data_IF_437343756228
#
_entry.id   IF_437343756228
#
_cell.length_a   1.000
_cell.length_b   1.000
_cell.length_c   1.000
_cell.angle_alpha   90.00
_cell.angle_beta   90.00
_cell.angle_gamma   90.00
#
_symmetry.space_group_name_H-M   'P 1'
#
loop_
_entity.id
_entity.type
_entity.pdbx_description
1 polymer ?
#
# COMPACT_ATOMS: atom_id res chain seq x y z
N UNK A 1 11.39 16.84 -1.71
CA UNK A 1 9.41 16.07 -1.24
C UNK A 1 8.90 17.50 -0.74
N UNK A 2 7.55 17.53 -1.33
CA UNK A 2 6.66 17.91 -0.58
C UNK A 2 5.66 17.36 0.19
N UNK A 3 5.87 17.07 1.47
CA UNK A 3 4.91 16.63 2.39
C UNK A 3 3.58 17.78 2.65
N UNK A 4 2.85 17.21 1.40
CA UNK A 4 1.31 17.77 1.37
C UNK A 4 0.18 17.06 1.91
N UNK A 5 -0.71 17.34 2.38
CA UNK A 5 -2.00 16.76 3.09
C UNK A 5 -2.58 15.51 2.73
N UNK A 6 -2.68 15.23 1.53
CA UNK A 6 -2.41 13.96 0.64
C UNK A 6 -1.52 13.11 1.01
N UNK A 7 -0.38 12.81 0.51
CA UNK A 7 1.16 12.46 0.97
C UNK A 7 0.64 12.19 2.61
N UNK A 8 0.40 12.71 3.63
CA UNK A 8 0.13 12.78 4.80
C UNK A 8 -1.03 12.04 4.78
N UNK A 9 -2.15 11.86 4.34
CA UNK A 9 -3.51 11.16 4.50
C UNK A 9 -2.84 9.47 4.06
N UNK A 10 -2.37 9.81 2.92
CA UNK A 10 -2.19 8.29 2.52
C UNK A 10 -0.88 7.40 3.18
N UNK A 11 -0.01 7.88 4.09
CA UNK A 11 0.75 7.47 4.77
C UNK A 11 0.22 6.88 6.27
N UNK A 12 -0.95 8.23 6.61
CA UNK A 12 -1.65 7.86 7.49
C UNK A 12 -2.50 6.49 7.60
N UNK A 13 -3.13 6.85 6.43
CA UNK A 13 -4.03 5.03 5.81
C UNK A 13 -3.10 3.99 6.21
N UNK A 14 -1.94 4.03 5.45
CA UNK A 14 -1.51 3.44 4.84
C UNK A 14 -0.69 2.37 6.40
N UNK A 15 -0.39 3.39 7.47
CA UNK A 15 0.02 3.42 8.68
C UNK A 15 -1.26 2.16 9.17
N UNK A 16 -2.47 3.17 9.43
CA UNK A 16 -3.30 2.39 9.92
C UNK A 16 -3.64 0.91 9.14
N UNK A 17 -3.84 0.99 8.13
CA UNK A 17 -4.01 -0.50 7.46
C UNK A 17 -2.85 -1.59 7.61
N UNK A 18 -2.05 -0.98 7.89
CA UNK A 18 -0.81 -2.27 8.23
C UNK A 18 -1.30 -3.37 9.14
N UNK A 19 -0.97 -4.36 8.75
CA UNK A 19 -1.16 -5.50 10.21
C UNK A 19 -0.58 -5.33 11.81
N UNK A 20 0.03 -4.20 11.77
CA UNK A 20 0.43 -3.41 12.95
C UNK A 20 -0.31 -3.03 13.66
N UNK A 21 -1.38 -2.15 13.01
CA UNK A 21 -2.54 -0.90 13.94
C UNK A 21 -3.74 -1.43 13.97
N UNK A 22 -4.08 -2.80 13.69
CA UNK A 22 -5.36 -2.82 13.33
C UNK A 22 -6.45 -2.87 14.54
N UNK A 23 -6.12 -1.80 15.72
CA UNK A 23 -6.28 -2.21 16.93
C UNK A 23 -7.06 -1.11 17.77
N UNK A 24 -6.72 0.27 17.20
CA UNK A 24 -7.30 1.17 17.65
C UNK A 24 -8.48 1.67 17.47
N UNK A 25 -9.84 1.47 18.30
CA UNK A 25 -10.92 2.07 17.86
C UNK A 25 -11.82 3.17 17.69
N UNK A 26 -10.64 4.07 16.98
CA UNK A 26 -11.01 5.41 16.70
C UNK A 26 -10.56 5.42 14.93
N UNK A 27 -11.37 5.92 14.56
CA UNK A 27 -12.16 5.72 13.20
C UNK A 27 -11.11 6.05 11.85
N UNK A 28 -11.09 5.50 11.04
CA UNK A 28 -10.32 6.03 10.10
C UNK A 28 -10.36 7.27 9.52
N UNK A 29 -9.79 8.11 8.91
CA UNK A 29 -10.30 9.36 8.41
C UNK A 29 -10.77 8.72 7.00
N UNK A 30 -12.02 8.83 6.83
CA UNK A 30 -12.61 8.83 5.87
C UNK A 30 -12.08 9.93 4.61
N UNK A 31 -11.47 11.46 5.31
CA UNK A 31 -11.07 12.37 4.20
C UNK A 31 -10.20 12.87 4.39
N UNK A 32 -9.36 13.91 3.89
CA UNK A 32 -8.25 14.76 4.23
C UNK A 32 -9.08 16.09 5.13
N UNK A 33 -10.10 16.34 4.44
CA UNK A 33 -11.05 16.97 5.39
C UNK A 33 -10.83 16.83 6.94
N UNK A 34 -11.14 15.54 6.96
CA UNK A 34 -11.39 14.94 8.05
C UNK A 34 -10.40 15.15 9.33
N UNK A 35 -8.92 14.62 8.19
CA UNK A 35 -7.48 14.78 8.97
C UNK A 35 -7.30 15.97 9.16
N UNK A 36 -7.75 17.00 8.67
CA UNK A 36 -7.25 18.41 9.13
C UNK A 36 -7.58 18.53 10.00
N UNK A 37 -9.30 18.08 10.45
CA UNK A 37 -10.18 18.88 11.22
C UNK A 37 -9.49 17.82 12.86
N UNK A 38 -9.07 16.93 12.66
CA UNK A 38 -8.93 15.68 14.14
C UNK A 38 -7.80 15.49 14.36
N UNK A 39 -6.87 16.63 13.31
CA UNK A 39 -5.70 16.69 13.86
C UNK A 39 -5.12 18.15 13.49
N UNK A 40 -5.29 18.68 13.75
CA UNK A 40 -5.09 20.56 14.14
C UNK A 40 -3.39 21.11 13.81
N UNK A 41 -2.28 19.90 14.29
CA UNK A 41 -0.87 19.88 13.89
C UNK A 41 -0.22 18.58 13.81
N UNK A 42 0.54 18.02 12.94
CA UNK A 42 1.19 16.57 12.59
C UNK A 42 1.91 16.21 13.99
N UNK A 43 1.91 17.16 14.86
CA UNK A 43 2.47 16.53 16.06
C UNK A 43 1.62 15.68 17.08
N UNK A 44 0.27 16.29 16.99
CA UNK A 44 -0.46 15.43 17.74
C UNK A 44 -1.33 13.92 16.66
N UNK A 45 -0.76 13.98 15.66
CA UNK A 45 -1.40 12.81 14.66
C UNK A 45 0.40 11.90 14.93
N UNK A 46 1.51 12.75 15.32
CA UNK A 46 2.97 11.88 15.51
C UNK A 46 2.87 10.99 16.86
N UNK A 47 2.01 11.66 17.92
CA UNK A 47 2.12 11.16 19.44
C UNK A 47 1.33 10.29 19.51
N UNK A 48 -0.07 9.95 18.59
CA UNK A 48 -1.48 9.44 18.53
C UNK A 48 -0.57 7.96 17.96
N UNK A 49 0.32 7.82 16.40
CA UNK A 49 1.02 6.86 16.29
C UNK A 49 2.10 6.30 16.71
N UNK A 50 2.97 6.92 17.35
CA UNK A 50 3.74 6.35 18.47
C UNK A 50 3.22 5.78 19.57
N UNK A 51 2.17 6.11 20.20
CA UNK A 51 1.52 5.54 21.02
C UNK A 51 0.67 4.13 20.34
N UNK A 52 0.40 4.13 19.44
CA UNK A 52 -0.45 3.32 18.65
C UNK A 52 0.83 2.20 18.48
N UNK A 53 2.27 2.50 18.12
CA UNK A 53 3.04 1.31 17.59
C UNK A 53 3.88 0.61 19.23
N UNK A 54 3.71 1.61 20.33
CA UNK A 54 3.90 0.85 21.36
C UNK A 54 3.35 -0.43 22.28
N UNK A 55 1.85 -0.36 21.99
CA UNK A 55 0.97 -1.26 23.16
C UNK A 55 0.87 -2.48 21.84
N UNK A 56 1.36 -3.14 22.32
CA UNK A 56 1.05 -4.96 22.17
C UNK A 56 0.63 -5.58 22.94
N UNK A 57 -0.73 -5.68 22.29
CA UNK A 57 -1.78 -6.29 21.99
C UNK A 57 -2.52 -6.87 20.80
N UNK A 58 -2.86 -8.13 20.44
CA UNK A 58 -3.52 -8.24 18.88
C UNK A 58 -4.97 -8.19 19.26
N UNK A 59 -5.95 -7.15 19.09
CA UNK A 59 -7.22 -7.03 18.93
C UNK A 59 -7.27 -7.42 17.76
N UNK A 60 -8.92 -8.14 17.81
CA UNK A 60 -9.65 -8.05 16.75
C UNK A 60 -10.11 -6.80 16.45
N UNK A 61 -9.94 -6.58 14.81
CA UNK A 61 -10.54 -5.81 13.71
C UNK A 61 -11.94 -5.11 14.68
N UNK A 62 -12.34 -4.09 14.73
CA UNK A 62 -13.97 -4.06 14.71
C UNK A 62 -14.83 -4.42 13.82
N UNK A 63 -15.89 -4.85 13.68
CA UNK A 63 -16.74 -4.91 12.97
C UNK A 63 -16.86 -3.71 11.95
N UNK A 64 -16.33 -3.46 11.25
CA UNK A 64 -16.63 -2.70 9.78
C UNK A 64 -17.89 -1.82 9.76
N UNK A 65 -17.78 -0.28 10.24
CA UNK A 65 -19.04 0.53 9.82
C UNK A 65 -19.00 0.79 8.18
N UNK A 66 -20.46 0.20 7.62
CA UNK A 66 -20.59 -0.30 6.61
C UNK A 66 -19.91 -0.39 5.11
N UNK A 67 -20.69 -1.19 4.07
CA UNK A 67 -19.42 -1.96 2.66
C UNK A 67 -19.41 -0.54 1.74
N UNK A 68 -20.16 0.58 2.34
CA UNK A 68 -19.44 1.97 1.45
C UNK A 68 -18.08 2.51 2.11
N UNK A 69 -17.56 2.22 2.61
CA UNK A 69 -16.20 2.72 3.52
C UNK A 69 -15.39 2.86 2.01
N UNK A 70 -14.51 4.36 2.53
CA UNK A 70 -13.48 4.35 1.43
C UNK A 70 -12.24 2.99 2.17
N UNK A 71 -12.21 2.94 3.61
CA UNK A 71 -11.39 1.87 4.04
C UNK A 71 -12.15 0.16 3.56
N UNK A 72 -12.92 0.06 3.00
CA UNK A 72 -13.67 -1.38 2.46
C UNK A 72 -12.97 -2.09 1.51
N UNK A 73 -12.93 -0.35 0.53
CA UNK A 73 -12.50 -0.72 -0.79
C UNK A 73 -10.97 -0.90 -0.74
N UNK A 74 -10.47 -0.55 0.34
CA UNK A 74 -8.92 -0.44 0.26
C UNK A 74 -8.37 -1.43 0.61
N UNK A 75 -9.25 -2.39 2.00
CA UNK A 75 -9.08 -3.43 2.67
C UNK A 75 -9.18 -4.76 1.65
N UNK A 76 -10.13 -4.41 0.51
CA UNK A 76 -10.47 -5.42 -0.71
C UNK A 76 -9.09 -5.63 -1.01
N UNK A 77 -8.95 -4.58 -1.76
CA UNK A 77 -7.92 -4.31 -2.52
C UNK A 77 -6.32 -4.74 -2.16
N UNK A 78 -6.00 -4.93 -0.89
CA UNK A 78 -5.33 -4.85 -0.56
C UNK A 78 -5.01 -6.90 0.04
N UNK A 79 -5.87 -7.21 0.12
CA UNK A 79 -6.05 -8.82 0.00
C UNK A 79 -6.21 -9.64 -1.50
N UNK A 80 -7.11 -8.50 -2.11
CA UNK A 80 -6.95 -9.47 -3.36
C UNK A 80 -6.64 -9.17 -4.73
N UNK A 81 -5.00 -8.10 -4.64
CA UNK A 81 -4.69 -7.47 -5.80
C UNK A 81 -4.18 -8.41 -7.10
N UNK A 82 -3.52 -9.76 -6.13
CA UNK A 82 -2.79 -10.98 -6.59
C UNK A 82 -3.82 -11.44 -8.28
N UNK A 83 -5.13 -11.28 -7.74
CA UNK A 83 -6.22 -11.48 -9.01
C UNK A 83 -6.33 -10.85 -9.95
N UNK A 84 -6.72 -11.02 -10.81
CA UNK A 84 -7.38 -9.80 -12.66
C UNK A 84 -8.54 -9.38 -11.58
N UNK A 85 -7.92 -8.08 -10.64
CA UNK A 85 -8.53 -7.26 -9.86
C UNK A 85 -9.43 -5.91 -10.56
N UNK A 86 -9.98 -6.47 -11.35
CA UNK A 86 -10.96 -5.38 -12.41
C UNK A 86 -11.67 -5.09 -11.31
N UNK A 87 -12.18 -3.62 -12.01
CA UNK A 87 -13.27 -2.42 -11.47
C UNK A 87 -14.80 -2.97 -11.18
N UNK A 88 -14.61 -3.42 -12.16
CA UNK A 88 -16.06 -4.73 -11.95
C UNK A 88 -16.22 -5.35 -10.92
N UNK A 89 -15.19 -6.04 -11.18
CA UNK A 89 -15.69 -7.57 -10.00
C UNK A 89 -15.41 -6.95 -8.14
N UNK A 90 -14.38 -5.49 -8.31
CA UNK A 90 -14.60 -5.08 -6.83
C UNK A 90 -15.97 -4.53 -6.82
N UNK A 91 -16.59 -3.47 -7.41
CA UNK A 91 -17.87 -3.40 -7.62
C UNK A 91 -19.23 -4.42 -7.11
N UNK A 92 -18.54 -5.63 -7.83
CA UNK A 92 -19.68 -7.00 -7.78
C UNK A 92 -19.92 -7.49 -6.40
N UNK A 93 -18.31 -7.70 -5.79
CA UNK A 93 -18.11 -7.75 -4.22
C UNK A 93 -18.42 -6.85 -3.30
N UNK A 94 -18.60 -5.80 -3.12
CA UNK A 94 -18.43 -4.47 -2.48
C UNK A 94 -19.75 -4.16 -2.46
N UNK A 95 -21.05 -4.46 -3.64
CA UNK A 95 -22.40 -4.25 -4.03
C UNK A 95 -22.19 -2.70 -4.36
N UNK A 96 -20.96 -2.23 -4.85
CA UNK A 96 -21.02 -0.71 -4.89
C UNK A 96 -20.70 -0.48 -6.73
N UNK A 97 -21.22 0.29 -6.67
CA UNK A 97 -20.89 1.29 -7.77
C UNK A 97 -19.66 1.53 -8.74
N UNK A 98 -19.22 0.63 -10.08
CA UNK A 98 -17.83 0.69 -10.05
C UNK A 98 -17.35 2.26 -10.59
N UNK A 99 -17.51 3.26 -11.17
CA UNK A 99 -17.68 4.59 -10.83
C UNK A 99 -17.70 5.91 -9.82
N UNK A 100 -18.53 4.92 -8.94
CA UNK A 100 -18.09 5.33 -7.39
C UNK A 100 -17.01 5.15 -6.70
N UNK A 101 -16.30 3.86 -6.73
CA UNK A 101 -15.17 3.46 -6.02
C UNK A 101 -13.62 3.79 -7.28
N UNK A 102 -13.85 4.42 -8.42
CA UNK A 102 -13.01 5.06 -9.32
C UNK A 102 -12.78 6.18 -8.89
N UNK A 103 -14.04 6.68 -8.65
CA UNK A 103 -13.99 8.68 -8.20
C UNK A 103 -13.17 8.69 -6.44
N UNK A 104 -14.04 7.92 -5.87
CA UNK A 104 -13.74 7.59 -4.36
C UNK A 104 -11.93 7.55 -4.31
N UNK A 105 -11.14 6.34 -5.02
CA UNK A 105 -10.09 6.08 -5.41
C UNK A 105 -9.28 7.45 -5.66
N UNK A 106 -9.86 8.12 -7.08
CA UNK A 106 -9.38 9.61 -7.72
C UNK A 106 -9.11 10.63 -6.53
N UNK A 107 -10.13 10.78 -5.97
CA UNK A 107 -9.99 11.97 -4.99
C UNK A 107 -9.43 11.67 -3.67
N UNK A 108 -9.80 10.48 -3.30
CA UNK A 108 -8.42 10.26 -1.82
C UNK A 108 -7.00 10.02 -1.64
N UNK A 109 -6.80 9.21 -2.93
CA UNK A 109 -5.34 8.82 -3.47
C UNK A 109 -4.50 9.49 -4.72
N UNK A 110 -5.44 10.73 -5.24
CA UNK A 110 -5.16 11.66 -6.91
C UNK A 110 -4.60 10.48 -7.79
N UNK A 111 -4.96 9.02 -7.76
CA UNK A 111 -4.65 7.85 -8.87
C UNK A 111 -5.88 7.57 -9.19
N UNK A 112 -5.67 7.29 -10.53
CA UNK A 112 -7.44 6.73 -10.83
C UNK A 112 -6.64 5.03 -10.84
N UNK A 113 -7.96 3.96 -10.16
CA UNK A 113 -7.94 2.95 -10.25
C UNK A 113 -7.19 1.90 -10.59
N UNK A 114 -6.31 2.08 -12.09
CA UNK A 114 -5.38 1.27 -12.58
C UNK A 114 -4.31 1.65 -12.01
N UNK A 115 -3.65 2.72 -11.90
CA UNK A 115 -2.39 3.25 -11.06
C UNK A 115 -2.16 3.04 -9.66
N UNK A 116 -3.43 3.32 -9.25
CA UNK A 116 -3.17 2.42 -7.39
C UNK A 116 -3.20 1.14 -7.26
N UNK A 117 -4.01 0.36 -8.45
CA UNK A 117 -3.40 -1.12 -8.20
C UNK A 117 -2.41 -1.82 -9.04
N UNK A 118 -1.72 -1.00 -10.00
CA UNK A 118 -0.38 -0.97 -10.20
C UNK A 118 0.87 -0.97 -9.06
N UNK A 119 0.43 0.94 -8.65
CA UNK A 119 1.27 0.99 -7.13
C UNK A 119 1.28 -0.23 -6.13
N UNK A 120 0.39 -0.75 -5.71
CA UNK A 120 -0.02 -1.64 -4.76
C UNK A 120 0.86 -2.72 -5.11
N UNK A 121 0.88 -3.91 -6.28
CA UNK A 121 1.34 -4.38 -6.95
C UNK A 121 3.16 -4.09 -7.37
N UNK A 122 2.83 -3.43 -7.17
CA UNK A 122 4.79 -2.98 -7.21
C UNK A 122 5.34 -2.76 -6.06
N UNK A 123 5.04 -2.10 -5.09
CA UNK A 123 5.28 -2.22 -3.58
C UNK A 123 4.81 -3.69 -3.29
N UNK A 124 4.49 -4.69 -3.45
CA UNK A 124 4.43 -5.63 -3.06
C UNK A 124 5.26 -6.54 -4.25
N UNK A 125 5.42 -6.52 -4.60
CA UNK A 125 7.00 -6.65 -5.87
C UNK A 125 7.87 -6.80 -4.92
N UNK A 126 8.43 -5.51 -4.40
CA UNK A 126 9.62 -5.49 -3.43
C UNK A 126 9.30 -6.10 -2.61
N UNK A 127 8.62 -5.60 -1.98
CA UNK A 127 8.51 -6.76 -0.54
C UNK A 127 9.34 -7.94 -0.45
N UNK A 128 8.60 -8.53 -1.81
CA UNK A 128 8.86 -10.30 -2.21
C UNK A 128 10.14 -10.25 -2.59
N UNK A 129 10.79 -9.65 -3.52
CA UNK A 129 12.03 -9.16 -4.03
C UNK A 129 13.16 -9.25 -2.59
N UNK A 130 12.58 -8.78 -1.81
CA UNK A 130 13.59 -8.42 -0.96
C UNK A 130 13.66 -9.72 0.28
N UNK A 131 12.23 -10.00 0.64
CA UNK A 131 12.16 -11.09 1.60
C UNK A 131 11.56 -12.34 1.35
N UNK A 132 12.33 -12.71 0.23
CA UNK A 132 11.89 -14.35 -0.36
C UNK A 132 13.05 -14.62 -1.74
N UNK A 133 13.18 -16.18 -1.95
CA UNK A 133 13.87 -16.35 -3.00
C UNK A 133 13.13 -16.50 -3.72
N UNK A 134 11.89 -16.22 -4.08
CA UNK A 134 11.13 -16.60 -5.31
C UNK A 134 11.84 -15.73 -6.77
N UNK A 135 11.51 -16.56 -7.68
CA UNK A 135 12.49 -16.21 -9.16
C UNK A 135 11.59 -15.05 -9.41
N UNK A 136 11.95 -14.20 -10.36
CA UNK A 136 11.51 -12.84 -11.24
C UNK A 136 9.76 -13.34 -11.66
N UNK A 137 9.91 -14.77 -12.26
CA UNK A 137 9.09 -15.12 -12.72
C UNK A 137 7.67 -15.56 -11.69
N UNK A 138 8.20 -16.29 -10.70
CA UNK A 138 7.14 -16.32 -9.43
C UNK A 138 6.37 -15.27 -8.59
N UNK A 139 7.07 -14.30 -8.84
CA UNK A 139 6.80 -12.29 -8.17
C UNK A 139 5.92 -12.35 -9.60
N UNK A 140 6.21 -12.31 -10.13
CA UNK A 140 5.17 -11.56 -11.55
C UNK A 140 3.61 -12.54 -11.13
N UNK A 141 3.81 -13.55 -11.10
CA UNK A 141 2.93 -13.80 -11.26
C UNK A 141 1.59 -13.98 -9.53
N UNK A 142 2.65 -14.40 -8.08
CA UNK A 142 2.54 -13.18 -7.43
C UNK A 142 2.03 -12.66 -7.22
N UNK A 143 2.24 -11.27 -7.42
CA UNK A 143 1.55 -9.88 -7.39
C UNK A 143 0.81 -9.66 -8.28
N UNK A 144 -0.03 -10.62 -9.44
CA UNK A 144 -0.89 -10.29 -10.39
C UNK A 144 -0.78 -9.76 -12.01
N UNK A 145 0.98 -10.09 -12.16
CA UNK A 145 1.22 -10.02 -13.37
C UNK A 145 1.01 -11.14 -13.97
N UNK A 146 0.14 -11.18 -15.48
CA UNK A 146 -0.35 -12.23 -16.43
C UNK A 146 0.86 -12.28 -17.20
N UNK A 147 2.01 -11.41 -17.60
CA UNK A 147 2.76 -11.32 -18.56
C UNK A 147 4.43 -10.67 -17.91
N UNK A 148 4.68 -11.51 -17.51
CA UNK A 148 6.04 -10.89 -17.00
C UNK A 148 6.86 -10.25 -17.76
N UNK A 149 7.08 -9.85 -19.32
CA UNK A 149 7.29 -9.18 -19.52
C UNK A 149 7.16 -7.22 -19.46
N UNK A 150 5.62 -7.57 -19.50
CA UNK A 150 4.99 -6.24 -19.11
C UNK A 150 5.12 -5.92 -17.10
N UNK A 151 5.02 -7.17 -16.85
CA UNK A 151 5.91 -6.76 -15.51
C UNK A 151 7.28 -6.29 -15.19
N UNK A 152 8.14 -6.46 -15.94
CA UNK A 152 9.37 -6.08 -15.73
C UNK A 152 9.60 -4.49 -16.57
N UNK A 153 8.98 -4.34 -17.79
CA UNK A 153 9.09 -2.83 -18.12
C UNK A 153 8.22 -2.03 -17.15
N UNK A 154 6.97 -1.99 -16.24
CA UNK A 154 6.46 -1.73 -15.85
C UNK A 154 6.92 -1.04 -14.47
N UNK A 155 7.38 -2.48 -13.65
CA UNK A 155 8.23 -2.33 -12.65
C UNK A 155 9.26 -1.23 -13.00
N UNK A 156 10.06 -1.30 -13.93
CA UNK A 156 11.36 -0.77 -14.20
C UNK A 156 10.98 0.93 -14.62
N UNK A 157 9.94 1.24 -15.11
CA UNK A 157 8.84 2.67 -15.59
C UNK A 157 7.99 3.12 -13.75
N UNK A 158 7.75 2.74 -12.62
CA UNK A 158 7.82 2.76 -11.74
C UNK A 158 8.48 3.29 -10.56
N UNK A 159 9.72 1.91 -10.77
CA UNK A 159 10.69 2.50 -9.79
C UNK A 159 12.00 2.61 -10.21
N UNK A 160 12.29 2.92 -11.59
CA UNK A 160 13.62 3.42 -11.95
C UNK A 160 14.65 2.59 -12.53
N UNK A 161 14.39 1.25 -12.01
CA UNK A 161 15.41 0.41 -12.12
C UNK A 161 14.94 -0.82 -12.71
N UNK A 162 15.41 -2.53 -12.90
CA UNK A 162 15.02 -3.68 -13.46
C UNK A 162 14.35 -4.30 -12.18
N UNK A 163 13.71 -5.30 -11.90
CA UNK A 163 13.31 -6.12 -10.59
C UNK A 163 15.08 -6.80 -10.16
N UNK A 164 15.54 -7.46 -11.03
CA UNK A 164 17.17 -7.86 -11.18
C UNK A 164 18.15 -7.03 -10.39
N UNK A 165 18.23 -5.57 -10.93
CA UNK A 165 19.00 -4.08 -10.60
C UNK A 165 18.66 -4.35 -9.34
N UNK A 166 17.23 -3.70 -8.49
CA UNK A 166 16.90 -3.74 -7.66
C UNK A 166 17.47 -4.78 -6.25
N UNK A 167 16.80 -6.07 -7.10
CA UNK A 167 17.43 -7.23 -5.68
C UNK A 167 19.30 -7.18 -5.66
N UNK A 168 20.18 -7.12 -6.77
CA UNK A 168 21.28 -6.72 -6.63
C UNK A 168 21.77 -5.72 -5.47
N UNK A 169 20.67 -4.52 -5.77
CA UNK A 169 21.17 -2.76 -4.79
C UNK A 169 21.19 -3.60 -2.92
N UNK A 170 19.68 -4.03 -3.10
CA UNK A 170 18.93 -4.64 -1.89
C UNK A 170 20.38 -5.10 -0.57
N UNK A 171 20.61 -6.28 -1.77
CA UNK A 171 21.76 -7.41 -0.97
C UNK A 171 23.02 -7.02 -1.51
N UNK A 172 23.75 -5.63 -1.95
CA UNK A 172 24.74 -4.89 -1.61
C UNK A 172 24.58 -4.07 -0.53
N UNK A 173 23.61 -3.73 -0.41
CA UNK A 173 23.84 -2.82 1.24
C UNK A 173 24.17 -3.89 2.30
N UNK A 174 24.06 -5.32 2.31
CA UNK A 174 24.02 -5.80 3.61
C UNK A 174 25.00 -6.65 4.00
N UNK A 175 26.14 -6.34 3.14
CA UNK A 175 27.80 -7.21 2.77
C UNK A 175 28.59 -6.02 2.67
N UNK A 176 29.19 -5.54 3.26
CA UNK A 176 30.82 -4.87 3.62
C UNK A 176 31.72 -5.73 3.98
N UNK A 177 31.98 -6.60 2.19
CA UNK A 177 33.40 -7.33 2.43
C UNK A 177 34.60 -6.07 3.18
N UNK A 178 35.29 -6.21 4.27
CA UNK A 178 36.69 -6.02 4.16
C UNK A 178 37.82 -6.12 3.20
N UNK A 179 37.72 -4.98 2.23
CA UNK A 179 39.35 -4.92 1.61
C UNK A 179 39.51 -3.47 1.19
N UNK A 180 40.14 -2.94 1.78
CA UNK A 180 41.48 -2.19 1.75
C UNK A 180 42.31 -2.70 2.11
N UNK A 181 43.04 -3.65 1.30
CA UNK A 181 44.26 -3.84 1.12
C UNK A 181 44.87 -3.25 -0.35
N UNK A 182 46.02 -2.39 -0.14
CA UNK A 182 46.88 -1.36 -1.07
C UNK A 182 47.40 -0.71 -0.51
#
# INVERSE_FOLDING_TARGET
MLFNIRTAFRFVNQVLLSPAMQNSGEGCLDSFEQMAADYSCLTNLLEELSTAVYTQEPRPAPPFEGPDSFLSIMSYLNTHYEQTVSLKRVSEELHLNASYISQLIKNETGLNYTQYITELRIEKAKELLTNTKLSLAEISEAVGFNDYFYFIKKFKREVGVTPGKFLQHEKGTGDMPDRERE
#
